data_IF_283230925386
#
_entry.id   IF_283230925386
#
_cell.length_a   1.000
_cell.length_b   1.000
_cell.length_c   1.000
_cell.angle_alpha   90.00
_cell.angle_beta   90.00
_cell.angle_gamma   90.00
#
_symmetry.space_group_name_H-M   'P 1'
#
loop_
_entity.id
_entity.type
_entity.pdbx_description
1 polymer ?
#
# COMPACT_ATOMS: atom_id res chain seq x y z
N UNK A 1 -11.06 -15.98 -14.00
CA UNK A 1 -10.89 -14.95 -15.40
C UNK A 1 -9.01 -15.57 -15.61
N UNK A 2 -8.36 -14.84 -14.80
CA UNK A 2 -6.83 -15.20 -15.52
C UNK A 2 -6.33 -16.64 -15.87
N UNK A 3 -6.70 -17.35 -15.38
CA UNK A 3 -6.61 -19.15 -16.02
C UNK A 3 -6.80 -18.96 -17.03
N UNK A 4 -8.01 -18.81 -17.52
CA UNK A 4 -9.15 -19.21 -18.77
C UNK A 4 -8.17 -18.26 -19.87
N UNK A 5 -7.56 -16.70 -19.75
CA UNK A 5 -6.98 -15.86 -20.31
C UNK A 5 -5.28 -17.13 -20.70
N UNK A 6 -5.10 -17.01 -19.77
CA UNK A 6 -3.82 -18.27 -20.07
C UNK A 6 -4.19 -19.51 -20.96
N UNK A 7 -5.10 -20.01 -20.21
CA UNK A 7 -5.33 -20.96 -21.26
C UNK A 7 -5.77 -21.27 -22.85
N UNK A 8 -6.15 -19.91 -22.87
CA UNK A 8 -6.95 -19.31 -24.80
C UNK A 8 -5.14 -19.18 -25.37
N UNK A 9 -3.98 -18.64 -24.79
CA UNK A 9 -3.08 -18.53 -24.92
C UNK A 9 -1.70 -20.13 -25.52
N UNK A 10 -2.61 -21.46 -24.87
CA UNK A 10 -1.90 -22.30 -25.18
C UNK A 10 -2.58 -23.18 -25.83
N UNK A 11 -2.14 -24.43 -25.64
CA UNK A 11 -2.47 -25.98 -26.75
C UNK A 11 -3.42 -26.23 -25.30
N UNK A 12 -4.76 -27.08 -26.17
CA UNK A 12 -5.85 -27.77 -25.17
C UNK A 12 -5.05 -28.48 -23.71
N UNK A 13 -4.07 -29.16 -24.24
CA UNK A 13 -3.18 -30.09 -23.52
C UNK A 13 -2.22 -29.25 -22.41
N UNK A 14 -1.60 -28.77 -22.90
CA UNK A 14 -0.91 -27.25 -21.96
C UNK A 14 -2.10 -26.79 -20.95
N UNK A 15 -3.03 -26.61 -21.45
CA UNK A 15 -4.20 -25.52 -20.55
C UNK A 15 -4.65 -26.61 -19.40
N UNK A 16 -4.83 -28.30 -19.52
CA UNK A 16 -5.27 -28.94 -18.93
C UNK A 16 -3.75 -28.63 -17.72
N UNK A 17 -2.85 -28.84 -18.24
CA UNK A 17 -1.86 -29.00 -17.00
C UNK A 17 -1.59 -27.95 -16.32
N UNK A 18 -1.78 -26.47 -16.84
CA UNK A 18 -1.84 -25.26 -16.21
C UNK A 18 -2.87 -25.37 -14.93
N UNK A 19 -4.19 -26.07 -15.42
CA UNK A 19 -5.27 -26.21 -14.86
C UNK A 19 -4.98 -26.76 -13.00
N UNK A 20 -3.99 -27.96 -13.66
CA UNK A 20 -3.96 -29.01 -12.18
C UNK A 20 -2.61 -28.64 -11.41
N UNK A 21 -1.98 -27.67 -11.84
CA UNK A 21 -0.59 -27.13 -11.23
C UNK A 21 -0.26 -25.87 -10.42
N UNK A 22 -1.80 -24.86 -11.22
CA UNK A 22 -2.04 -23.17 -10.17
C UNK A 22 -2.79 -23.20 -9.98
N UNK A 23 -2.66 -23.10 -8.57
CA UNK A 23 -3.76 -22.78 -7.52
C UNK A 23 -3.98 -21.27 -7.14
N UNK A 24 -4.89 -20.42 -7.23
CA UNK A 24 -4.95 -19.07 -7.06
C UNK A 24 -5.83 -19.40 -5.67
N UNK A 25 -5.52 -18.62 -4.55
CA UNK A 25 -5.60 -18.86 -3.39
C UNK A 25 -6.88 -17.41 -3.68
N UNK A 26 -7.66 -18.70 -3.21
CA UNK A 26 -9.30 -17.35 -2.99
C UNK A 26 -8.90 -15.63 -2.16
N UNK A 27 -9.16 -14.83 -2.72
CA UNK A 27 -8.93 -13.64 -2.30
C UNK A 27 -10.22 -13.09 -2.53
N UNK A 28 -10.83 -12.51 -1.18
CA UNK A 28 -12.21 -11.63 -1.43
C UNK A 28 -11.61 -10.30 -2.13
N UNK A 29 -11.93 -10.48 -3.18
CA UNK A 29 -12.28 -9.12 -4.23
C UNK A 29 -13.01 -8.32 -3.44
N UNK A 30 -13.21 -7.57 -3.17
CA UNK A 30 -14.34 -6.20 -3.49
C UNK A 30 -15.30 -6.83 -4.97
N UNK A 31 -15.99 -6.92 -4.48
CA UNK A 31 -17.26 -7.10 -5.68
C UNK A 31 -17.66 -6.01 -6.36
N UNK A 32 -16.38 -5.25 -6.33
CA UNK A 32 -17.19 -3.92 -7.67
C UNK A 32 -16.98 -4.22 -8.85
N UNK A 33 -17.52 -4.59 -9.76
CA UNK A 33 -17.58 -5.28 -11.33
C UNK A 33 -17.13 -4.07 -11.76
N UNK A 34 -17.09 -2.52 -11.12
CA UNK A 34 -17.06 -1.36 -11.62
C UNK A 34 -15.60 -1.07 -11.74
N UNK A 35 -14.46 -1.59 -11.19
CA UNK A 35 -13.02 -1.42 -10.68
C UNK A 35 -12.42 -0.72 -11.82
N UNK A 36 -12.87 -1.54 -13.80
CA UNK A 36 -11.89 -1.40 -14.76
C UNK A 36 -12.62 -0.23 -14.98
N UNK A 37 -13.95 0.43 -15.12
CA UNK A 37 -14.19 1.40 -15.34
C UNK A 37 -13.92 2.55 -14.77
N UNK A 38 -13.88 2.34 -13.12
CA UNK A 38 -13.13 3.01 -12.58
C UNK A 38 -11.20 3.70 -12.93
N UNK A 39 -10.96 3.00 -12.85
CA UNK A 39 -9.36 2.84 -13.18
C UNK A 39 -9.16 4.13 -14.87
N UNK A 40 -10.63 3.55 -15.97
CA UNK A 40 -10.76 4.00 -16.88
C UNK A 40 -10.86 6.04 -17.19
N UNK A 41 -12.02 5.85 -15.81
CA UNK A 41 -12.26 7.44 -15.54
C UNK A 41 -11.30 8.08 -14.80
N UNK A 42 -10.12 7.02 -13.79
CA UNK A 42 -9.20 7.99 -13.31
C UNK A 42 -8.13 8.27 -14.28
N UNK A 43 -8.01 7.05 -15.42
CA UNK A 43 -7.03 7.80 -16.34
C UNK A 43 -7.39 9.15 -17.00
N UNK A 44 -8.84 8.85 -18.06
CA UNK A 44 -9.74 9.92 -18.14
C UNK A 44 -9.36 11.48 -17.96
N UNK A 45 -9.80 11.25 -16.78
CA UNK A 45 -9.08 12.37 -15.79
C UNK A 45 -7.90 13.08 -15.69
N UNK A 46 -7.03 12.15 -15.59
CA UNK A 46 -5.78 12.30 -15.29
C UNK A 46 -4.97 12.79 -16.75
N UNK A 47 -5.25 12.29 -17.95
CA UNK A 47 -5.20 12.91 -19.82
C UNK A 47 -5.93 14.06 -19.81
N UNK A 48 -7.29 14.50 -19.28
CA UNK A 48 -7.75 15.81 -19.49
C UNK A 48 -7.43 16.59 -18.10
N UNK A 49 -6.58 16.71 -17.69
CA UNK A 49 -5.63 17.52 -16.12
C UNK A 49 -7.20 18.05 -15.29
N UNK A 50 -7.83 17.04 -15.29
CA UNK A 50 -9.23 17.20 -14.60
C UNK A 50 -8.89 16.76 -13.08
N UNK A 51 -9.97 17.09 -12.07
CA UNK A 51 -10.31 17.25 -11.00
C UNK A 51 -11.48 15.47 -11.27
N UNK A 52 -11.18 15.42 -9.67
CA UNK A 52 -12.71 14.42 -10.09
C UNK A 52 -13.46 14.25 -8.68
N UNK A 53 -14.70 13.52 -8.57
CA UNK A 53 -15.11 13.65 -7.40
C UNK A 53 -15.30 11.79 -6.91
N UNK A 54 -15.76 11.32 -6.37
CA UNK A 54 -16.49 10.30 -5.72
C UNK A 54 -16.38 10.10 -4.64
N UNK A 55 -17.22 9.26 -4.46
CA UNK A 55 -18.18 8.36 -2.74
C UNK A 55 -17.27 7.16 -2.22
N UNK A 56 -16.72 6.93 -0.96
CA UNK A 56 -15.84 6.38 -0.75
C UNK A 56 -16.62 5.06 0.24
N UNK A 57 -16.22 4.11 0.17
CA UNK A 57 -17.05 3.03 1.19
C UNK A 57 -15.71 2.53 2.06
N UNK A 58 -16.53 1.31 2.77
CA UNK A 58 -15.91 1.12 3.77
C UNK A 58 -16.97 -0.60 3.98
N UNK A 59 -16.27 -1.57 3.93
CA UNK A 59 -16.83 -2.90 4.99
C UNK A 59 -17.44 -2.33 6.37
N UNK A 60 -19.03 -3.32 6.16
CA UNK A 60 -19.77 -3.02 7.71
C UNK A 60 -19.36 -4.14 8.19
N UNK A 61 -20.26 -4.56 9.40
CA UNK A 61 -20.25 -6.00 10.01
C UNK A 61 -21.29 -6.55 9.18
N UNK A 62 -22.04 -6.37 8.37
CA UNK A 62 -22.49 -7.37 7.98
C UNK A 62 -22.03 -8.05 6.24
N UNK A 63 -20.77 -7.32 6.40
CA UNK A 63 -19.92 -7.52 4.92
C UNK A 63 -20.24 -7.07 3.86
N UNK A 64 -21.24 -5.93 4.21
CA UNK A 64 -21.65 -4.99 2.61
C UNK A 64 -20.61 -3.78 3.08
N UNK A 65 -20.88 -3.36 1.92
CA UNK A 65 -20.06 -2.27 1.21
C UNK A 65 -20.67 -0.45 1.30
N UNK A 66 -20.91 -0.10 2.32
CA UNK A 66 -21.38 1.26 2.84
C UNK A 66 -20.61 2.41 2.49
N UNK A 67 -21.52 3.73 2.31
CA UNK A 67 -21.15 4.50 1.68
C UNK A 67 -20.75 5.36 2.84
N UNK A 68 -19.46 6.11 3.18
CA UNK A 68 -18.94 6.35 4.37
C UNK A 68 -19.41 8.29 3.92
N UNK A 69 -19.25 8.67 5.70
CA UNK A 69 -19.85 10.22 5.96
C UNK A 69 -21.44 10.76 4.98
N UNK A 70 -22.17 9.60 5.09
CA UNK A 70 -23.34 9.64 4.48
C UNK A 70 -23.62 10.48 3.44
N UNK A 71 -22.58 9.74 2.74
CA UNK A 71 -22.94 9.83 0.80
C UNK A 71 -21.60 11.09 0.94
N UNK A 72 -21.53 11.56 1.08
CA UNK A 72 -20.28 12.60 1.06
C UNK A 72 -19.48 12.63 0.14
N UNK A 73 -18.95 13.36 -0.79
CA UNK A 73 -17.85 13.28 -1.84
C UNK A 73 -16.58 13.49 -1.58
N UNK A 74 -15.61 12.58 -1.90
CA UNK A 74 -14.47 13.30 -1.99
C UNK A 74 -14.09 14.07 -3.16
N UNK A 75 -13.37 15.14 -2.90
CA UNK A 75 -12.93 16.01 -3.78
C UNK A 75 -11.39 16.31 -4.57
N UNK A 76 -10.73 15.37 -5.28
CA UNK A 76 -9.68 14.81 -5.50
C UNK A 76 -8.91 14.93 -7.10
N UNK A 77 -7.63 16.18 -7.02
CA UNK A 77 -6.80 16.12 -8.25
C UNK A 77 -5.90 14.28 -8.50
N UNK A 78 -6.72 13.59 -9.16
CA UNK A 78 -5.85 12.62 -9.72
C UNK A 78 -4.37 12.76 -10.09
N UNK A 79 -3.47 11.52 -9.57
CA UNK A 79 -1.79 11.89 -10.08
C UNK A 79 -1.24 10.71 -10.68
N UNK A 80 -2.34 9.41 -10.14
CA UNK A 80 -1.52 8.21 -10.77
C UNK A 80 -2.05 6.91 -10.27
N UNK A 81 -1.88 6.22 -10.51
CA UNK A 81 -2.60 4.69 -11.00
C UNK A 81 -1.16 3.69 -9.78
N UNK A 82 -1.41 3.08 -8.95
CA UNK A 82 -0.22 2.23 -8.24
C UNK A 82 -0.75 1.07 -7.86
N UNK A 83 -0.44 0.09 -8.63
CA UNK A 83 -1.19 -1.31 -7.80
C UNK A 83 0.06 -1.97 -6.71
N UNK A 84 -0.47 -1.99 -5.77
CA UNK A 84 -0.01 -2.08 -4.35
C UNK A 84 -0.55 -3.62 -3.74
N UNK A 85 0.09 -4.59 -3.56
CA UNK A 85 -0.77 -5.87 -2.43
C UNK A 85 -1.98 -6.38 -3.96
N UNK A 86 -2.19 -6.15 -4.61
CA UNK A 86 -3.30 -6.85 -5.23
C UNK A 86 -4.71 -6.09 -5.65
N UNK A 87 -4.50 -4.46 -5.25
CA UNK A 87 -5.31 -3.47 -5.15
C UNK A 87 -5.05 -2.40 -6.36
N UNK A 88 -5.84 -1.97 -6.99
CA UNK A 88 -5.06 -0.37 -7.68
C UNK A 88 -5.48 0.67 -6.28
N UNK A 89 -4.44 1.67 -6.42
CA UNK A 89 -4.75 3.09 -5.43
C UNK A 89 -4.81 3.99 -6.68
N UNK A 90 -5.33 4.96 -6.33
CA UNK A 90 -5.27 6.19 -6.97
C UNK A 90 -4.44 6.94 -5.61
N UNK A 91 -3.13 7.74 -6.12
CA UNK A 91 -2.96 8.59 -5.72
C UNK A 91 -3.38 10.27 -5.97
N UNK A 92 -3.37 10.99 -5.05
CA UNK A 92 -4.77 11.99 -5.29
C UNK A 92 -4.77 12.94 -4.28
N UNK A 93 -4.30 14.38 -4.62
CA UNK A 93 -4.09 15.31 -4.02
C UNK A 93 -5.59 15.77 -3.59
N UNK A 94 -5.93 15.79 -1.93
CA UNK A 94 -7.31 15.93 -1.71
C UNK A 94 -7.46 17.42 -1.41
N UNK A 95 -8.75 17.61 -1.85
CA UNK A 95 -9.32 19.26 -1.52
C UNK A 95 -10.18 19.22 0.01
N UNK A 96 -10.70 18.51 0.57
CA UNK A 96 -11.34 18.75 1.46
C UNK A 96 -10.89 18.04 2.93
N UNK A 97 -9.89 17.91 2.77
CA UNK A 97 -9.00 17.94 4.26
C UNK A 97 -8.36 19.34 4.54
N UNK A 98 -8.53 19.51 5.97
CA UNK A 98 -7.87 20.88 6.49
C UNK A 98 -6.63 21.05 6.61
N UNK A 99 -5.65 19.43 5.86
CA UNK A 99 -4.21 19.44 5.30
C UNK A 99 -4.79 18.88 3.93
N UNK A 100 -4.60 19.61 3.36
CA UNK A 100 -4.56 19.44 1.38
C UNK A 100 -3.05 18.96 1.66
N UNK A 101 -3.27 17.37 1.15
CA UNK A 101 -2.17 16.58 1.21
C UNK A 101 -2.64 15.45 0.20
N UNK A 102 -1.15 14.50 0.17
CA UNK A 102 -1.33 13.44 -1.43
C UNK A 102 -2.12 12.19 -0.18
N UNK A 103 -3.19 11.48 -0.92
CA UNK A 103 -3.82 10.94 -0.25
C UNK A 103 -3.54 9.56 -0.96
N UNK A 104 -3.94 8.43 -0.42
CA UNK A 104 -4.49 6.83 -1.48
C UNK A 104 -5.38 6.33 -1.33
N UNK A 105 -6.62 6.21 -2.40
CA UNK A 105 -7.95 5.64 -2.42
C UNK A 105 -7.61 4.43 -3.03
N UNK A 106 -7.90 3.41 -2.22
CA UNK A 106 -8.28 1.67 -3.15
C UNK A 106 -10.00 2.40 -3.69
N UNK A 107 -8.97 1.65 -5.39
CA UNK A 107 -10.09 2.28 -6.91
C UNK A 107 -11.28 0.97 -6.59
N UNK A 108 -11.25 0.12 -5.84
CA UNK A 108 -12.15 -0.87 -5.62
C UNK A 108 -13.35 -0.51 -4.64
N UNK A 109 -12.89 0.57 -3.74
CA UNK A 109 -13.67 1.24 -2.71
C UNK A 109 -14.55 2.40 -3.17
N UNK A 110 -14.15 3.18 -4.25
CA UNK A 110 -14.87 4.08 -5.13
C UNK A 110 -15.99 4.12 -5.48
N UNK A 111 -17.14 4.68 -5.52
CA UNK A 111 -18.13 4.54 -6.13
C UNK A 111 -18.84 6.02 -7.11
N UNK A 112 -19.28 6.01 -8.08
CA UNK A 112 -20.03 7.17 -8.67
C UNK A 112 -18.90 8.11 -8.72
N UNK A 113 -18.07 7.81 -9.30
CA UNK A 113 -16.59 8.81 -10.02
C UNK A 113 -17.90 9.74 -11.29
N UNK A 114 -17.08 10.93 -10.86
CA UNK A 114 -17.36 11.95 -11.71
C UNK A 114 -15.91 12.81 -12.19
N UNK A 115 -16.44 13.12 -13.47
CA UNK A 115 -14.58 13.85 -14.08
C UNK A 115 -15.18 15.23 -13.66
N UNK A 116 -14.44 16.28 -12.76
CA UNK A 116 -15.26 17.66 -12.63
C UNK A 116 -14.43 18.79 -13.60
N UNK A 117 -15.22 19.15 -13.95
CA UNK A 117 -14.26 20.63 -15.05
C UNK A 117 -13.39 21.68 -14.38
N UNK A 118 -12.38 21.01 -13.21
CA UNK A 118 -11.65 21.68 -12.56
C UNK A 118 -10.09 21.36 -12.74
N UNK A 119 -9.26 22.34 -13.18
CA UNK A 119 -8.09 22.15 -13.47
C UNK A 119 -6.98 20.84 -12.10
N UNK A 120 -6.55 20.22 -12.14
CA UNK A 120 -5.87 19.33 -11.10
C UNK A 120 -4.91 20.62 -10.48
N UNK A 121 -4.83 20.44 -8.84
CA UNK A 121 -3.94 21.28 -8.07
C UNK A 121 -3.09 19.91 -7.65
N UNK A 122 -2.36 20.90 -6.47
CA UNK A 122 -0.91 19.56 -5.92
C UNK A 122 0.16 19.28 -6.29
N UNK A 123 0.59 19.77 -7.81
CA UNK A 123 1.47 19.46 -8.21
C UNK A 123 2.88 19.04 -7.70
N UNK A 124 3.21 20.60 -7.12
CA UNK A 124 4.25 20.67 -6.05
C UNK A 124 5.01 19.64 -5.66
N UNK A 125 3.61 19.08 -4.94
CA UNK A 125 3.86 18.14 -3.38
C UNK A 125 4.40 16.93 -4.26
N UNK A 126 3.81 16.54 -5.34
CA UNK A 126 3.85 15.26 -6.33
C UNK A 126 4.81 15.04 -6.60
N UNK A 127 5.98 16.74 -7.28
CA UNK A 127 7.17 16.72 -7.77
C UNK A 127 8.52 15.54 -6.62
N UNK A 128 8.59 16.36 -5.41
CA UNK A 128 8.64 15.22 -4.15
C UNK A 128 8.32 13.85 -4.31
N UNK A 129 8.21 12.56 -5.13
CA UNK A 129 7.57 11.67 -4.85
C UNK A 129 7.67 11.21 -6.21
N UNK A 130 8.86 10.26 -5.94
CA UNK A 130 8.89 8.97 -7.20
C UNK A 130 7.90 8.06 -6.82
N UNK A 131 6.97 8.11 -7.66
CA UNK A 131 5.71 6.91 -7.74
C UNK A 131 6.01 5.96 -7.62
N UNK A 132 7.35 5.37 -9.01
CA UNK A 132 7.49 3.94 -8.56
C UNK A 132 8.41 3.81 -7.63
N UNK A 133 8.88 4.10 -6.72
CA UNK A 133 9.78 4.03 -5.69
C UNK A 133 8.24 4.11 -3.94
N UNK A 134 7.80 5.40 -4.34
CA UNK A 134 6.45 5.27 -3.32
C UNK A 134 6.35 3.96 -2.54
N UNK A 135 5.13 3.10 -3.80
CA UNK A 135 4.84 2.12 -3.32
C UNK A 135 5.94 1.14 -2.44
N UNK A 136 7.31 0.87 -2.46
CA UNK A 136 7.69 0.20 -1.83
C UNK A 136 8.31 1.25 -0.18
N UNK A 137 8.34 1.91 -0.21
CA UNK A 137 8.18 2.71 1.06
C UNK A 137 7.25 2.78 2.40
N UNK A 138 5.98 2.68 1.80
CA UNK A 138 4.64 2.55 2.20
C UNK A 138 3.93 1.38 2.54
N UNK A 139 4.09 0.77 4.06
CA UNK A 139 3.38 -0.14 4.52
C UNK A 139 1.51 0.19 4.30
N UNK A 140 0.82 -0.53 3.86
CA UNK A 140 -0.64 -0.55 4.06
C UNK A 140 -1.09 0.75 2.88
N UNK A 141 -0.30 1.47 2.31
CA UNK A 141 -0.12 2.50 1.97
C UNK A 141 -0.92 3.31 2.69
N UNK A 142 -0.58 3.55 3.73
CA UNK A 142 -0.53 4.76 4.88
C UNK A 142 0.33 5.55 4.66
N UNK A 143 0.07 7.04 5.46
CA UNK A 143 0.75 8.42 5.19
C UNK A 143 1.64 8.25 6.26
N UNK A 144 3.18 8.95 5.99
CA UNK A 144 4.11 9.04 7.31
C UNK A 144 5.35 9.81 6.58
N UNK A 145 5.95 10.24 7.06
CA UNK A 145 7.62 11.43 6.97
C UNK A 145 7.88 10.14 6.30
N UNK A 146 8.76 10.61 5.30
CA UNK A 146 10.22 9.51 5.29
C UNK A 146 11.16 9.33 6.30
N UNK A 147 11.05 8.35 6.29
CA UNK A 147 12.28 8.43 7.80
C UNK A 147 13.34 7.30 6.90
N UNK A 148 14.78 7.61 7.10
CA UNK A 148 15.67 6.40 7.16
C UNK A 148 15.84 5.54 8.80
N UNK A 149 15.38 4.44 8.39
CA UNK A 149 15.43 3.54 9.16
C UNK A 149 16.65 2.43 9.21
N UNK A 150 17.27 1.81 10.31
CA UNK A 150 18.17 1.27 10.54
C UNK A 150 18.00 -0.01 10.86
N UNK A 151 17.99 -0.89 10.49
CA UNK A 151 17.81 -2.57 10.97
C UNK A 151 18.64 -3.34 11.03
N UNK A 152 19.30 -4.06 12.46
CA UNK A 152 20.18 -5.27 12.33
C UNK A 152 19.66 -5.91 11.72
N UNK A 153 20.02 -6.87 10.87
CA UNK A 153 19.09 -8.26 10.20
C UNK A 153 20.35 -8.98 10.46
N UNK A 154 19.97 -10.47 10.35
CA UNK A 154 20.72 -11.70 9.95
C UNK A 154 20.58 -12.45 9.21
N UNK A 155 21.89 -12.23 8.84
CA UNK A 155 22.84 -12.10 6.95
C UNK A 155 21.39 -13.41 6.50
N UNK A 156 21.20 -14.71 7.21
CA UNK A 156 20.43 -15.53 6.54
C UNK A 156 19.15 -14.74 5.95
N UNK A 157 18.68 -13.69 6.27
CA UNK A 157 17.38 -12.95 6.61
C UNK A 157 17.39 -11.73 4.83
N UNK A 158 18.62 -11.34 4.91
CA UNK A 158 18.79 -10.47 3.86
C UNK A 158 18.04 -10.59 2.88
N UNK A 159 17.44 -11.42 2.27
CA UNK A 159 16.64 -11.31 1.11
C UNK A 159 15.25 -11.00 1.39
N UNK A 160 14.82 -10.95 2.39
CA UNK A 160 13.75 -10.40 2.78
C UNK A 160 13.52 -9.13 2.45
N UNK A 161 14.75 -8.25 3.19
CA UNK A 161 14.35 -7.04 2.81
C UNK A 161 14.53 -6.69 1.39
N UNK A 162 15.65 -6.97 0.80
CA UNK A 162 15.59 -7.20 -0.75
C UNK A 162 14.70 -7.10 -1.74
N UNK A 163 14.39 -8.22 -1.61
CA UNK A 163 12.48 -8.75 -1.99
C UNK A 163 11.46 -7.31 -1.59
N UNK A 164 11.80 -6.60 -0.54
CA UNK A 164 10.83 -5.64 -0.07
C UNK A 164 11.02 -4.31 -0.75
N UNK A 165 12.59 -4.10 -0.47
CA UNK A 165 12.89 -2.75 -1.09
C UNK A 165 13.50 -2.69 -2.13
N UNK A 166 13.79 -3.62 -2.59
CA UNK A 166 14.85 -3.45 -3.66
C UNK A 166 16.53 -4.09 -3.48
N UNK A 167 16.96 -3.57 -4.52
CA UNK A 167 18.77 -4.06 -4.35
C UNK A 167 19.68 -2.82 -4.04
N UNK A 168 18.77 -1.45 -4.32
CA UNK A 168 19.51 -0.45 -3.98
C UNK A 168 19.71 -0.39 -2.54
N UNK A 169 18.93 -0.90 -1.65
CA UNK A 169 19.49 -1.08 -0.21
C UNK A 169 20.73 -0.89 0.14
N UNK A 170 21.31 -0.22 1.22
CA UNK A 170 22.35 0.54 1.65
C UNK A 170 22.52 -1.16 3.35
N UNK A 171 23.79 -2.17 2.77
CA UNK A 171 24.13 -3.17 3.39
C UNK A 171 25.43 -2.99 4.02
N UNK A 172 25.97 -3.12 5.17
CA UNK A 172 27.25 -2.78 5.75
C UNK A 172 27.00 -4.02 6.74
N UNK A 173 28.15 -4.99 6.45
CA UNK A 173 28.09 -6.39 6.89
C UNK A 173 28.98 -5.92 8.60
N UNK A 174 28.35 -6.42 9.99
CA UNK A 174 28.40 -5.78 11.16
C UNK A 174 29.54 -7.24 11.48
N UNK A 175 29.24 -8.59 11.36
CA UNK A 175 29.95 -9.62 11.99
C UNK A 175 29.31 -11.06 11.04
N UNK A 176 30.10 -12.29 11.30
CA UNK A 176 29.67 -13.40 10.62
C UNK A 176 27.96 -13.97 10.23
N UNK A 177 27.30 -13.18 11.05
CA UNK A 177 25.31 -13.63 11.59
C UNK A 177 25.15 -12.12 11.11
N UNK A 178 25.51 -11.46 11.34
CA UNK A 178 24.17 -10.00 11.10
C UNK A 178 25.44 -8.74 10.50
N UNK A 179 24.67 -8.17 9.79
CA UNK A 179 24.52 -6.94 8.90
C UNK A 179 23.73 -5.11 9.35
N UNK A 180 24.16 -4.54 8.88
CA UNK A 180 23.29 -3.33 8.89
C UNK A 180 22.52 -3.09 7.93
N UNK A 181 21.20 -2.80 7.96
CA UNK A 181 20.40 -2.21 6.32
C UNK A 181 19.73 -1.12 6.77
N UNK A 182 20.51 -0.60 5.62
CA UNK A 182 19.16 1.29 5.64
C UNK A 182 18.15 1.44 4.49
N UNK A 183 17.38 1.28 5.23
CA UNK A 183 15.91 1.50 4.60
C UNK A 183 15.08 2.76 4.33
N UNK A 184 14.61 3.49 3.30
CA UNK A 184 13.55 4.36 3.68
C UNK A 184 11.88 4.33 3.67
N UNK A 185 11.98 4.29 4.65
CA UNK A 185 9.73 4.05 5.00
C UNK A 185 9.09 5.01 5.66
N UNK A 186 8.06 5.01 5.22
CA UNK A 186 7.13 6.05 5.98
C UNK A 186 7.25 5.49 7.67
N UNK A 187 7.25 6.46 8.17
CA UNK A 187 6.96 6.49 9.43
C UNK A 187 6.02 6.13 9.89
N UNK A 188 5.59 4.77 10.30
CA UNK A 188 4.11 4.74 10.98
C UNK A 188 4.33 3.08 11.26
N UNK A 189 3.21 2.97 12.36
CA UNK A 189 3.21 1.47 13.02
C UNK A 189 3.31 0.25 12.47
N UNK A 190 3.37 -0.07 10.81
CA UNK A 190 2.51 -0.86 10.16
C UNK A 190 4.10 -0.89 10.04
N UNK A 191 5.23 -0.37 9.47
CA UNK A 191 6.55 -0.91 9.53
C UNK A 191 7.21 -1.36 10.60
N UNK A 192 6.70 -1.12 11.65
CA UNK A 192 7.12 -1.56 12.79
C UNK A 192 6.51 -2.91 13.38
N UNK A 193 5.10 -3.23 13.15
CA UNK A 193 4.65 -4.24 13.27
C UNK A 193 5.00 -5.43 11.95
N UNK A 194 4.80 -5.10 11.10
CA UNK A 194 6.29 -5.51 9.84
C UNK A 194 7.45 -6.40 10.31
N UNK A 195 8.29 -5.73 11.05
CA UNK A 195 9.31 -6.16 11.68
C UNK A 195 9.79 -7.22 12.61
N UNK A 196 8.05 -6.48 13.66
CA UNK A 196 8.05 -7.51 14.42
C UNK A 196 7.55 -8.74 14.03
N UNK A 197 6.66 -8.56 13.37
CA UNK A 197 6.61 -10.33 12.41
C UNK A 197 7.93 -11.20 11.96
N UNK A 198 8.91 -10.49 11.85
CA UNK A 198 9.92 -11.13 10.92
C UNK A 198 10.70 -11.70 12.81
N UNK A 199 10.27 -11.52 13.59
CA UNK A 199 10.76 -12.55 15.14
C UNK A 199 12.24 -12.06 15.22
N UNK A 200 12.98 -12.68 15.61
CA UNK A 200 14.73 -12.10 16.25
C UNK A 200 15.42 -11.91 14.45
N UNK A 201 14.89 -12.18 13.22
CA UNK A 201 15.56 -12.11 12.29
C UNK A 201 16.17 -10.61 12.00
N UNK A 202 15.30 -9.32 12.22
CA UNK A 202 15.53 -8.44 12.11
C UNK A 202 14.83 -7.28 13.74
N UNK A 203 15.70 -6.12 14.22
CA UNK A 203 15.78 -5.40 15.37
C UNK A 203 15.89 -4.03 14.43
N UNK A 204 15.25 -2.86 14.96
CA UNK A 204 15.08 -1.55 14.51
C UNK A 204 16.52 -1.26 15.55
N UNK A 205 17.21 -0.79 15.19
CA UNK A 205 18.58 0.01 16.13
C UNK A 205 18.67 1.40 15.56
N UNK A 206 17.82 2.20 14.98
CA UNK A 206 17.73 3.66 14.35
C UNK A 206 16.90 3.91 13.52
N UNK A 207 16.50 5.44 13.58
CA UNK A 207 16.96 6.35 14.27
C UNK A 207 16.44 6.16 15.50
N UNK A 208 16.90 7.02 16.93
CA UNK A 208 16.56 7.16 18.26
C UNK A 208 15.00 6.97 18.51
N UNK A 209 14.29 8.39 17.90
CA UNK A 209 12.76 8.43 18.22
C UNK A 209 12.04 7.08 17.68
N UNK A 210 12.61 6.17 16.27
CA UNK A 210 11.90 5.34 16.26
C UNK A 210 11.99 3.80 16.97
N UNK A 211 13.02 3.91 17.27
CA UNK A 211 14.03 2.73 18.64
C UNK A 211 12.52 2.92 19.73
N UNK A 212 12.34 4.75 20.15
CA UNK A 212 11.62 4.81 20.96
C UNK A 212 10.18 4.44 20.89
N UNK A 213 9.54 4.78 19.39
CA UNK A 213 8.20 3.83 19.06
C UNK A 213 8.29 2.44 19.19
N UNK A 214 9.14 1.74 18.92
CA UNK A 214 9.11 -0.05 19.20
C UNK A 214 8.66 0.06 20.50
N UNK A 215 9.29 0.60 21.51
CA UNK A 215 9.41 0.41 23.08
C UNK A 215 7.86 1.18 23.37
N UNK A 216 7.43 1.74 22.93
CA UNK A 216 6.26 2.85 23.23
C UNK A 216 5.06 1.32 22.84
N UNK A 217 5.16 0.95 21.09
CA UNK A 217 4.43 -0.17 20.85
C UNK A 217 4.31 -1.51 21.64
N UNK A 218 5.44 -1.77 22.21
CA UNK A 218 5.29 -2.99 22.94
C UNK A 218 4.90 -2.84 24.41
N UNK A 219 5.35 -2.00 25.19
CA UNK A 219 4.33 -1.20 25.85
C UNK A 219 2.99 -1.13 25.89
N UNK A 220 2.46 -0.99 24.72
CA UNK A 220 0.70 -0.73 24.53
C UNK A 220 -0.30 -2.21 23.73
N UNK A 221 1.07 -2.87 23.64
CA UNK A 221 0.48 -4.41 22.94
C UNK A 221 1.05 -5.33 24.49
N UNK A 222 1.62 -5.11 25.27
CA UNK A 222 1.73 -6.04 26.55
C UNK A 222 0.60 -5.94 27.18
N UNK A 223 0.18 -4.62 27.48
CA UNK A 223 -1.10 -3.89 28.00
C UNK A 223 -2.41 -4.50 27.41
N UNK A 224 -2.35 -4.14 25.98
CA UNK A 224 -3.40 -5.18 25.69
C UNK A 224 -3.69 -6.72 25.70
N UNK A 225 -2.90 -7.17 25.69
CA UNK A 225 -2.73 -8.81 25.92
C UNK A 225 -2.67 -9.06 27.45
N UNK A 226 -2.27 -8.19 28.38
CA UNK A 226 -2.55 -8.43 29.91
C UNK A 226 -3.37 -9.76 30.52
N UNK A 227 -3.54 -10.67 30.59
CA UNK A 227 -4.56 -11.40 30.99
C UNK A 227 -5.25 -10.66 31.98
N UNK A 228 -6.82 -10.93 32.11
CA UNK A 228 -7.55 -10.14 33.25
C UNK A 228 -7.49 -11.34 34.03
N UNK A 229 -7.36 -11.05 35.49
CA UNK A 229 -6.94 -12.20 36.81
C UNK A 229 -8.25 -12.74 36.88
#
# INVERSE_FOLDING_TARGET
ELIKKLESLTSRQEAATLQRQVYVAGRVKTMNSDIMKNVDAIHNAIANNSSLSFQYCRWNTKKELEVKHDGARYHVSPWGLLWNDGNYYLIGYDHDTQVKDIRHYRVDKMKNILIENKVREGREKLKKLDIASYGKSKFGMYNGEEIKAEILCKNSAIGVLIDRFGTDVTILKKDEAHSRVFVKVADNKLFIHWIMAMGDNFKIIGPENLVKEVHDELNRLEKQYELAD
#
